data_IF_131241553997
#
_entry.id   IF_131241553997
#
_cell.length_a   1.000
_cell.length_b   1.000
_cell.length_c   1.000
_cell.angle_alpha   90.00
_cell.angle_beta   90.00
_cell.angle_gamma   90.00
#
_symmetry.space_group_name_H-M   'P 1'
#
loop_
_entity.id
_entity.type
_entity.pdbx_description
1 polymer ?
#
# COMPACT_ATOMS: atom_id res chain seq x y z
N UNK A 1 -23.77 -20.90 0.06
CA UNK A 1 -24.22 -19.49 0.59
C UNK A 1 -24.59 -18.00 -0.07
N UNK A 2 -24.39 -17.85 -1.44
CA UNK A 2 -25.39 -16.95 -2.12
C UNK A 2 -26.83 -17.04 -1.91
N UNK A 3 -27.53 -18.19 -2.12
CA UNK A 3 -28.54 -17.80 -1.81
C UNK A 3 -29.44 -18.10 -0.62
N UNK A 4 -28.62 -18.16 0.69
CA UNK A 4 -29.24 -18.22 1.82
C UNK A 4 -28.86 -16.59 2.43
N UNK A 5 -27.02 -15.87 1.54
CA UNK A 5 -27.18 -14.14 1.70
C UNK A 5 -27.92 -13.68 1.06
N UNK A 6 -28.45 -13.96 0.11
CA UNK A 6 -29.43 -12.95 -0.29
C UNK A 6 -30.57 -12.84 -0.02
N UNK A 7 -31.08 -12.84 1.28
CA UNK A 7 -32.23 -12.96 2.00
C UNK A 7 -31.50 -12.08 2.96
N UNK A 8 -30.88 -12.18 3.54
CA UNK A 8 -30.00 -11.12 4.68
C UNK A 8 -29.48 -10.04 3.98
N UNK A 9 -28.66 -9.89 2.63
CA UNK A 9 -28.58 -8.88 2.44
C UNK A 9 -29.52 -7.59 1.74
N UNK A 10 -31.32 -8.23 1.31
CA UNK A 10 -32.09 -8.10 1.37
C UNK A 10 -32.55 -7.37 2.81
N UNK A 11 -32.45 -7.78 4.08
CA UNK A 11 -32.74 -7.38 5.03
C UNK A 11 -31.76 -6.51 5.36
N UNK A 12 -30.62 -6.08 4.50
CA UNK A 12 -29.99 -5.18 5.16
C UNK A 12 -28.48 -5.95 6.22
N UNK A 13 -28.07 -7.12 5.80
CA UNK A 13 -27.02 -7.73 6.49
C UNK A 13 -26.17 -8.23 5.24
N UNK A 14 -24.98 -7.80 4.89
CA UNK A 14 -24.01 -7.85 4.24
C UNK A 14 -23.07 -8.36 4.96
N UNK A 15 -22.04 -9.34 4.54
CA UNK A 15 -21.17 -9.84 4.19
C UNK A 15 -19.86 -9.86 3.36
N UNK A 16 -18.69 -9.67 3.67
CA UNK A 16 -17.61 -9.88 2.68
C UNK A 16 -16.18 -10.72 3.49
N UNK A 17 -15.76 -11.81 2.82
CA UNK A 17 -14.71 -12.90 3.34
C UNK A 17 -13.59 -12.67 1.76
N UNK A 18 -12.51 -12.15 2.89
CA UNK A 18 -11.36 -11.77 1.78
C UNK A 18 -10.03 -12.09 2.11
N UNK A 19 -9.23 -12.40 1.77
CA UNK A 19 -7.64 -12.55 1.71
C UNK A 19 -6.79 -11.50 1.97
N UNK A 20 -5.93 -11.32 3.26
CA UNK A 20 -5.41 -10.20 3.76
C UNK A 20 -4.24 -10.73 4.23
N UNK A 21 -3.48 -9.53 3.96
CA UNK A 21 -2.06 -9.89 4.15
C UNK A 21 -0.93 -10.82 3.29
N UNK A 22 -0.52 -11.58 4.17
CA UNK A 22 -0.13 -13.23 3.64
C UNK A 22 -0.90 -14.72 3.78
N UNK A 23 -1.65 -14.52 5.17
CA UNK A 23 -1.88 -15.41 5.63
C UNK A 23 -3.23 -15.24 6.34
N UNK A 24 -3.85 -14.40 6.11
CA UNK A 24 -4.99 -14.02 7.26
C UNK A 24 -6.39 -14.41 6.32
N UNK A 25 -7.50 -14.64 6.50
CA UNK A 25 -8.48 -14.55 6.06
C UNK A 25 -9.44 -13.41 7.03
N UNK A 26 -10.11 -12.37 6.03
CA UNK A 26 -11.23 -11.41 7.02
C UNK A 26 -12.05 -12.02 6.54
N UNK A 27 -13.18 -11.74 7.71
CA UNK A 27 -14.51 -11.78 7.74
C UNK A 27 -14.99 -10.61 8.39
N UNK A 28 -15.76 -9.68 7.50
CA UNK A 28 -16.12 -9.05 8.00
C UNK A 28 -18.22 -8.67 7.54
N UNK A 29 -18.64 -8.56 9.01
CA UNK A 29 -20.17 -8.24 8.52
C UNK A 29 -20.33 -6.71 9.14
N UNK A 30 -21.69 -6.80 8.38
CA UNK A 30 -22.39 -5.28 9.15
C UNK A 30 -23.47 -5.38 8.48
N UNK A 31 -24.57 -5.02 9.27
CA UNK A 31 -26.23 -4.90 9.45
C UNK A 31 -27.18 -5.24 10.73
N UNK A 32 -28.27 -4.82 10.70
CA UNK A 32 -28.99 -4.84 12.06
C UNK A 32 -28.48 -6.26 12.73
N UNK A 33 -28.42 -5.40 14.01
CA UNK A 33 -28.07 -6.22 15.10
C UNK A 33 -28.98 -7.67 15.37
N UNK A 34 -30.34 -7.69 15.68
CA UNK A 34 -31.33 -8.52 15.44
C UNK A 34 -30.63 -10.15 15.03
N UNK A 35 -30.00 -10.55 14.06
CA UNK A 35 -30.27 -11.64 13.52
C UNK A 35 -28.65 -11.38 12.56
N UNK A 36 -27.97 -10.48 12.58
CA UNK A 36 -26.30 -10.40 12.67
C UNK A 36 -25.79 -11.85 13.30
N UNK A 37 -25.87 -12.43 14.46
CA UNK A 37 -25.33 -13.25 14.92
C UNK A 37 -25.63 -14.49 14.33
N UNK A 38 -26.86 -14.93 13.92
CA UNK A 38 -27.45 -16.02 13.08
C UNK A 38 -26.34 -16.33 11.90
N UNK A 39 -26.75 -14.78 11.43
CA UNK A 39 -25.43 -15.06 10.16
C UNK A 39 -24.14 -15.28 10.20
N UNK A 40 -23.60 -15.22 11.05
CA UNK A 40 -22.13 -14.94 11.32
C UNK A 40 -21.88 -16.60 12.00
N UNK A 41 -23.01 -17.30 12.88
CA UNK A 41 -22.49 -18.62 13.09
C UNK A 41 -22.83 -19.63 11.72
N UNK A 42 -23.30 -19.33 10.78
CA UNK A 42 -23.82 -20.29 9.38
C UNK A 42 -22.91 -19.49 8.63
N UNK A 43 -22.14 -18.91 8.47
CA UNK A 43 -21.03 -18.89 7.60
C UNK A 43 -20.15 -19.11 8.20
N UNK A 44 -19.79 -19.18 10.02
CA UNK A 44 -18.45 -19.74 10.18
C UNK A 44 -18.63 -21.31 10.02
N UNK A 45 -19.91 -21.95 10.45
CA UNK A 45 -19.96 -23.17 9.95
C UNK A 45 -19.49 -23.81 8.49
N UNK A 46 -20.21 -22.74 7.52
CA UNK A 46 -19.93 -23.79 6.30
C UNK A 46 -18.80 -23.24 5.50
N UNK A 47 -17.57 -22.35 6.54
CA UNK A 47 -16.42 -22.01 6.01
C UNK A 47 -15.38 -23.32 6.86
N UNK A 48 -16.13 -24.20 7.70
CA UNK A 48 -15.41 -25.07 8.60
C UNK A 48 -15.92 -26.54 7.64
N UNK A 49 -17.17 -26.84 6.92
CA UNK A 49 -17.77 -27.91 6.56
C UNK A 49 -17.75 -27.68 5.18
N UNK A 50 -16.84 -26.70 4.35
CA UNK A 50 -16.92 -26.45 2.96
C UNK A 50 -16.25 -28.11 2.08
N UNK A 51 -14.89 -28.17 2.94
CA UNK A 51 -14.37 -29.53 1.92
C UNK A 51 -15.83 -30.44 1.82
N UNK A 52 -16.77 -30.60 2.77
CA UNK A 52 -18.13 -31.63 2.54
C UNK A 52 -19.23 -31.22 1.72
N UNK A 53 -19.34 -29.71 0.92
CA UNK A 53 -20.45 -29.12 0.39
C UNK A 53 -19.68 -28.74 -0.72
N UNK A 54 -18.57 -29.20 -1.14
CA UNK A 54 -17.52 -28.55 -2.19
C UNK A 54 -17.89 -29.46 -3.28
N UNK A 55 -18.57 -29.08 -4.40
CA UNK A 55 -18.53 -30.37 -5.37
C UNK A 55 -17.23 -29.60 -6.61
N UNK A 56 -16.95 -30.95 -7.20
CA UNK A 56 -15.83 -30.67 -8.32
C UNK A 56 -16.13 -29.64 -9.38
N UNK A 57 -17.45 -29.65 -9.62
CA UNK A 57 -17.72 -28.68 -11.02
C UNK A 57 -17.87 -27.67 -10.55
N UNK A 58 -18.08 -27.51 -9.18
CA UNK A 58 -18.38 -25.89 -8.66
C UNK A 58 -16.73 -25.17 -8.60
N UNK A 59 -15.80 -26.38 -8.33
CA UNK A 59 -14.30 -26.09 -7.66
C UNK A 59 -13.73 -25.58 -9.39
N UNK A 60 -14.02 -26.76 -10.19
CA UNK A 60 -13.47 -26.34 -11.89
C UNK A 60 -14.29 -24.64 -12.07
N UNK A 61 -15.59 -24.36 -12.31
CA UNK A 61 -15.90 -23.25 -12.53
C UNK A 61 -15.35 -22.18 -12.08
N UNK A 62 -14.72 -22.27 -10.77
CA UNK A 62 -14.20 -20.73 -9.68
C UNK A 62 -12.79 -21.05 -9.75
N UNK A 63 -11.98 -22.19 -10.75
CA UNK A 63 -10.60 -22.07 -10.78
C UNK A 63 -10.45 -21.16 -12.44
N UNK A 64 -11.54 -21.70 -13.21
CA UNK A 64 -11.57 -21.20 -14.41
C UNK A 64 -11.63 -19.99 -14.33
N UNK A 65 -12.74 -18.97 -13.77
CA UNK A 65 -13.12 -17.68 -13.29
C UNK A 65 -11.95 -16.96 -12.81
N UNK A 66 -11.04 -17.81 -12.01
CA UNK A 66 -10.05 -16.87 -11.33
C UNK A 66 -9.07 -16.88 -12.17
N UNK A 67 -8.66 -17.92 -13.08
CA UNK A 67 -7.51 -17.73 -14.04
C UNK A 67 -7.80 -16.77 -15.42
N UNK A 68 -9.26 -16.51 -15.86
CA UNK A 68 -9.38 -15.30 -16.49
C UNK A 68 -9.35 -14.15 -15.74
N UNK A 69 -10.12 -13.90 -14.10
CA UNK A 69 -9.58 -12.63 -13.71
C UNK A 69 -7.93 -12.54 -13.72
N UNK A 70 -7.39 -12.96 -13.31
CA UNK A 70 -5.87 -12.94 -13.73
C UNK A 70 -5.16 -12.43 -15.00
N UNK A 71 -5.56 -13.49 -16.02
CA UNK A 71 -5.20 -12.88 -17.23
C UNK A 71 -5.84 -11.50 -17.54
N UNK A 72 -7.33 -11.10 -17.46
CA UNK A 72 -7.67 -9.61 -17.68
C UNK A 72 -7.18 -8.87 -16.85
N UNK A 73 -6.15 -8.88 -15.98
CA UNK A 73 -5.60 -7.91 -14.98
C UNK A 73 -4.39 -7.40 -16.04
N UNK A 74 -4.00 -8.12 -17.19
CA UNK A 74 -2.71 -7.62 -18.25
C UNK A 74 -4.10 -6.65 -19.13
N UNK A 75 -4.96 -6.90 -19.00
CA UNK A 75 -5.69 -5.61 -19.51
C UNK A 75 -6.09 -4.09 -18.80
N UNK A 76 -5.50 -4.26 -17.63
CA UNK A 76 -5.78 -3.20 -16.49
C UNK A 76 -5.02 -1.79 -16.84
N UNK A 77 -5.41 -0.52 -16.21
CA UNK A 77 -5.05 0.64 -16.43
C UNK A 77 -3.10 0.66 -16.54
N UNK A 78 -2.52 0.99 -17.07
CA UNK A 78 -0.82 0.84 -17.06
C UNK A 78 -0.22 1.31 -15.38
N UNK A 79 -1.12 1.87 -15.02
CA UNK A 79 -0.85 2.70 -13.23
C UNK A 79 -0.93 1.78 -12.61
N UNK A 80 -2.20 1.08 -12.79
CA UNK A 80 -2.49 -0.46 -11.93
C UNK A 80 -1.53 -1.13 -11.63
N UNK A 81 -1.24 -1.55 -13.05
CA UNK A 81 0.06 -2.72 -13.28
C UNK A 81 1.55 -2.22 -12.58
N UNK A 82 1.72 -0.58 -12.68
CA UNK A 82 2.99 -0.44 -11.98
C UNK A 82 3.01 -0.43 -11.12
N UNK A 83 2.34 0.30 -9.84
CA UNK A 83 1.51 -0.14 -8.88
C UNK A 83 1.49 -1.76 -8.40
N UNK A 84 1.30 -2.88 -8.77
CA UNK A 84 1.25 -4.11 -8.62
C UNK A 84 2.68 -5.10 -8.75
N UNK A 85 3.72 -3.85 -9.57
CA UNK A 85 4.76 -4.52 -9.31
C UNK A 85 5.37 -3.90 -8.16
N UNK A 86 5.13 -2.47 -8.16
CA UNK A 86 5.94 -2.27 -6.72
C UNK A 86 5.71 -2.69 -5.53
N UNK A 87 4.16 -3.00 -5.68
CA UNK A 87 4.18 -3.47 -4.61
C UNK A 87 4.57 -5.24 -4.16
N UNK A 88 4.51 -5.47 -5.13
CA UNK A 88 5.70 -6.90 -5.07
C UNK A 88 7.07 -6.39 -4.63
N UNK A 89 7.69 -5.55 -5.20
CA UNK A 89 9.14 -4.98 -4.66
C UNK A 89 9.22 -4.48 -3.31
N UNK A 90 8.32 -4.23 -2.96
CA UNK A 90 8.24 -3.52 -1.25
C UNK A 90 8.16 -4.19 -0.52
N UNK A 91 6.95 -5.36 -0.65
CA UNK A 91 6.14 -6.35 0.47
C UNK A 91 6.94 -7.49 0.59
N UNK A 92 6.96 -8.27 1.64
CA UNK A 92 7.94 -9.48 1.70
C UNK A 92 7.11 -10.83 1.39
N UNK A 93 5.52 -10.57 1.54
CA UNK A 93 4.69 -10.97 0.89
C UNK A 93 4.21 -11.01 -0.22
N UNK A 94 3.66 -11.32 -0.96
CA UNK A 94 2.82 -11.40 -2.35
C UNK A 94 3.49 -12.08 -3.29
N UNK A 95 2.83 -12.29 -4.73
CA UNK A 95 3.21 -12.47 -5.81
C UNK A 95 3.23 -12.44 -6.76
N UNK A 96 3.56 -11.85 -8.43
CA UNK A 96 3.56 -11.54 -9.31
C UNK A 96 2.39 -12.33 -10.19
N UNK A 97 1.59 -11.59 -10.65
CA UNK A 97 0.69 -12.04 -11.03
C UNK A 97 0.51 -13.14 -12.20
N UNK A 98 2.02 -12.99 -13.41
CA UNK A 98 2.32 -14.36 -13.76
C UNK A 98 2.88 -15.77 -12.52
N UNK A 99 3.49 -15.10 -11.86
CA UNK A 99 3.42 -16.37 -10.84
C UNK A 99 2.10 -16.95 -10.78
N UNK A 100 1.12 -16.29 -10.37
CA UNK A 100 -0.30 -16.93 -10.07
C UNK A 100 -1.25 -17.47 -11.31
N UNK A 101 -0.81 -17.17 -12.16
CA UNK A 101 -1.22 -17.63 -13.78
C UNK A 101 -0.17 -18.65 -13.73
N UNK A 102 0.75 -19.17 -13.76
CA UNK A 102 1.72 -20.09 -13.80
C UNK A 102 1.29 -21.62 -12.74
N UNK A 103 0.89 -20.88 -11.64
CA UNK A 103 0.93 -22.02 -10.67
C UNK A 103 -0.80 -22.10 -10.88
N UNK A 104 -2.19 -21.60 -11.31
CA UNK A 104 -3.54 -22.20 -11.49
C UNK A 104 -3.58 -23.40 -11.95
N UNK A 105 -2.88 -23.80 -12.95
CA UNK A 105 -3.24 -25.60 -13.67
C UNK A 105 -2.53 -26.39 -12.39
N UNK A 106 -1.64 -25.75 -11.37
CA UNK A 106 -1.15 -26.74 -10.29
C UNK A 106 -2.57 -27.18 -8.99
N UNK A 107 -3.40 -25.96 -8.98
CA UNK A 107 -4.38 -26.50 -8.25
C UNK A 107 -6.00 -27.20 -8.37
N UNK A 108 -5.49 -28.52 -7.82
CA UNK A 108 -6.62 -29.23 -8.82
C UNK A 108 -7.11 -29.28 -7.24
N UNK A 109 -8.46 -30.24 -7.52
CA UNK A 109 -9.65 -30.47 -6.68
C UNK A 109 -9.25 -30.80 -5.23
N UNK A 110 -8.22 -31.84 -5.41
CA UNK A 110 -8.03 -32.79 -4.02
C UNK A 110 -7.22 -31.93 -3.16
N UNK A 111 -5.98 -31.41 -3.83
CA UNK A 111 -5.18 -30.51 -3.14
C UNK A 111 -5.72 -28.98 -2.35
N UNK A 112 -6.83 -28.49 -3.07
CA UNK A 112 -7.76 -27.90 -2.61
C UNK A 112 -8.58 -27.82 -1.03
N UNK A 113 -8.96 -29.56 -1.68
CA UNK A 113 -10.05 -29.92 0.01
C UNK A 113 -8.49 -30.22 1.05
N UNK A 114 -7.49 -30.42 0.23
CA UNK A 114 -6.11 -31.05 1.72
C UNK A 114 -6.07 -29.35 2.47
N UNK A 115 -5.70 -28.32 1.54
CA UNK A 115 -5.93 -27.22 2.17
C UNK A 115 -6.48 -26.86 2.98
N UNK A 116 -8.19 -26.82 2.71
CA UNK A 116 -8.87 -26.21 3.43
C UNK A 116 -9.13 -26.85 4.84
N UNK A 117 -8.77 -28.33 4.40
CA UNK A 117 -8.96 -29.17 6.12
C UNK A 117 -7.44 -28.61 6.98
N UNK A 118 -6.17 -28.39 6.28
CA UNK A 118 -4.82 -27.50 6.81
C UNK A 118 -5.62 -26.54 7.54
N UNK A 119 -6.03 -25.77 6.52
CA UNK A 119 -6.46 -24.05 6.92
C UNK A 119 -6.62 -23.69 8.31
N UNK A 120 -7.14 -24.93 8.94
CA UNK A 120 -8.12 -24.85 10.62
C UNK A 120 -7.09 -25.49 11.18
N UNK A 121 -6.30 -26.41 11.50
CA UNK A 121 -5.27 -26.91 12.26
C UNK A 121 -4.43 -25.99 13.10
N UNK A 122 -4.13 -24.77 12.82
CA UNK A 122 -3.41 -23.90 13.86
C UNK A 122 -3.92 -22.80 12.93
N UNK A 123 -4.09 -21.93 14.24
CA UNK A 123 -4.95 -21.00 13.59
C UNK A 123 -4.78 -19.85 15.04
N UNK A 124 -5.00 -17.91 15.00
CA UNK A 124 -5.16 -17.12 16.01
C UNK A 124 -6.15 -16.53 15.11
N UNK A 125 -7.27 -16.07 16.49
CA UNK A 125 -8.57 -15.84 15.79
C UNK A 125 -8.50 -14.21 16.94
N UNK A 126 -8.65 -13.60 16.22
CA UNK A 126 -9.35 -11.82 16.94
C UNK A 126 -10.24 -10.93 16.04
N UNK A 127 -11.54 -10.65 17.24
CA UNK A 127 -12.31 -10.12 16.40
C UNK A 127 -12.36 -8.86 17.06
N UNK A 128 -13.53 -8.18 16.56
CA UNK A 128 -13.46 -6.61 16.67
C UNK A 128 -15.38 -6.11 16.55
N UNK A 129 -15.57 -6.66 17.75
CA UNK A 129 -17.17 -5.63 17.40
C UNK A 129 -17.82 -4.05 18.07
N UNK A 130 -18.69 -4.20 16.82
CA UNK A 130 -18.54 -2.41 16.98
C UNK A 130 -19.90 -2.33 16.78
N UNK A 131 -20.78 -1.34 17.37
CA UNK A 131 -22.64 -1.20 16.88
C UNK A 131 -23.48 -1.36 17.85
N UNK A 132 -24.64 -1.79 18.14
CA UNK A 132 -25.87 -1.97 19.18
C UNK A 132 -25.58 -2.92 19.31
N UNK A 133 -24.85 -3.78 20.52
CA UNK A 133 -24.26 -4.96 21.27
C UNK A 133 -24.53 -4.61 22.96
N UNK A 134 -25.09 -5.08 23.74
CA UNK A 134 -24.37 -5.36 25.40
C UNK A 134 -22.86 -6.14 25.22
N UNK A 135 -22.01 -5.37 25.74
CA UNK A 135 -20.75 -6.68 26.13
C UNK A 135 -20.81 -7.77 25.96
N UNK A 136 -21.65 -8.33 27.02
CA UNK A 136 -22.26 -9.66 27.18
C UNK A 136 -22.51 -10.44 26.46
N UNK A 137 -23.55 -9.60 25.25
CA UNK A 137 -23.88 -10.36 24.20
C UNK A 137 -22.99 -10.77 23.07
N UNK A 138 -21.83 -9.81 23.10
CA UNK A 138 -21.18 -9.56 22.18
C UNK A 138 -19.85 -10.60 22.80
N UNK A 139 -19.51 -10.93 24.25
CA UNK A 139 -18.57 -11.72 24.79
C UNK A 139 -18.97 -13.02 24.39
N UNK A 140 -20.19 -13.41 24.83
CA UNK A 140 -20.54 -14.49 24.15
C UNK A 140 -20.94 -14.87 22.69
N UNK A 141 -21.49 -14.27 22.32
CA UNK A 141 -21.34 -14.82 20.60
C UNK A 141 -19.85 -14.78 20.04
N UNK A 142 -18.82 -14.01 20.44
CA UNK A 142 -17.20 -14.29 20.27
C UNK A 142 -17.03 -15.73 20.79
N UNK A 143 -17.17 -16.05 22.27
CA UNK A 143 -16.66 -17.17 22.39
C UNK A 143 -17.24 -18.39 21.62
N UNK A 144 -18.61 -18.45 21.61
CA UNK A 144 -19.11 -19.10 20.58
C UNK A 144 -18.41 -19.56 19.19
N UNK A 145 -18.22 -18.36 18.40
CA UNK A 145 -17.56 -18.62 17.48
C UNK A 145 -15.93 -18.93 17.73
N UNK A 146 -15.52 -18.40 18.73
CA UNK A 146 -13.98 -18.93 18.89
C UNK A 146 -14.38 -20.72 19.19
N UNK A 147 -14.96 -21.05 20.07
CA UNK A 147 -15.29 -22.64 20.10
C UNK A 147 -15.60 -23.52 18.79
N UNK A 148 -16.25 -22.85 18.05
CA UNK A 148 -16.42 -23.45 17.26
C UNK A 148 -15.23 -23.73 16.01
N UNK A 149 -14.55 -22.78 15.85
CA UNK A 149 -13.64 -22.09 14.92
C UNK A 149 -11.96 -22.99 15.84
N UNK A 150 -12.08 -23.03 17.17
CA UNK A 150 -11.01 -23.66 17.82
C UNK A 150 -10.68 -25.29 18.43
N UNK A 151 -12.17 -25.89 17.94
CA UNK A 151 -12.63 -27.03 18.95
C UNK A 151 -11.33 -28.19 18.53
N UNK A 152 -11.01 -28.25 17.03
CA UNK A 152 -9.96 -29.07 17.14
C UNK A 152 -8.19 -28.25 16.08
N UNK A 153 -8.43 -26.94 17.03
CA UNK A 153 -7.10 -25.95 16.40
C UNK A 153 -5.92 -25.97 17.11
N UNK A 154 -4.78 -25.96 16.85
CA UNK A 154 -4.19 -25.75 17.93
C UNK A 154 -3.47 -24.00 17.72
N UNK A 155 -3.12 -23.55 19.10
CA UNK A 155 -2.90 -21.82 18.33
C UNK A 155 -1.49 -21.78 18.19
N UNK A 156 -1.68 -20.72 17.30
CA UNK A 156 -0.25 -20.25 16.48
C UNK A 156 0.36 -19.38 17.88
N UNK A 157 2.14 -19.58 17.72
CA UNK A 157 2.75 -18.95 18.66
C UNK A 157 2.75 -17.60 18.26
N UNK A 158 2.93 -16.92 19.64
CA UNK A 158 3.14 -15.44 18.95
C UNK A 158 4.14 -15.24 17.90
N UNK A 159 4.73 -15.38 17.78
CA UNK A 159 5.66 -14.91 16.41
C UNK A 159 5.24 -15.19 15.02
N UNK A 160 4.22 -16.00 15.25
CA UNK A 160 3.72 -16.39 14.18
C UNK A 160 1.84 -15.79 13.75
N UNK A 161 1.65 -14.75 14.36
CA UNK A 161 0.44 -13.64 14.73
C UNK A 161 0.90 -12.75 13.87
N UNK A 162 1.76 -12.35 13.02
CA UNK A 162 1.74 -11.47 12.31
C UNK A 162 1.05 -11.90 10.79
N UNK A 163 0.42 -10.73 10.72
CA UNK A 163 -0.16 -11.13 9.10
C UNK A 163 0.15 -10.13 8.05
N UNK A 164 0.83 -8.63 8.63
CA UNK A 164 0.63 -7.64 7.89
C UNK A 164 1.93 -7.69 7.47
N UNK A 165 3.20 -9.05 7.36
CA UNK A 165 4.37 -8.88 6.92
C UNK A 165 5.62 -7.94 7.08
N UNK A 166 6.21 -7.84 6.40
CA UNK A 166 7.67 -6.97 6.45
C UNK A 166 7.87 -6.20 5.13
N UNK A 167 7.71 -5.07 5.33
CA UNK A 167 8.46 -4.05 3.76
C UNK A 167 10.13 -4.47 3.99
N UNK A 168 10.41 -4.63 2.55
CA UNK A 168 11.59 -4.34 1.92
C UNK A 168 12.93 -2.71 2.66
N UNK A 169 13.45 -3.35 2.90
CA UNK A 169 13.93 -1.76 3.68
C UNK A 169 15.23 -1.58 2.55
N UNK A 170 15.10 -0.48 1.96
CA UNK A 170 15.84 0.01 0.88
C UNK A 170 17.05 0.86 1.59
N UNK A 171 18.55 0.82 0.64
CA UNK A 171 19.50 1.72 0.97
C UNK A 171 19.44 2.86 0.99
N UNK A 172 20.26 3.98 2.03
CA UNK A 172 20.53 5.63 1.71
C UNK A 172 20.99 5.67 0.77
N UNK A 173 20.53 6.79 0.43
CA UNK A 173 21.46 7.42 -1.24
C UNK A 173 20.77 6.36 -2.25
N UNK A 174 20.49 5.75 -2.15
CA UNK A 174 20.05 4.30 -3.22
C UNK A 174 18.60 4.92 -4.15
N UNK A 175 18.51 4.94 -5.42
CA UNK A 175 17.40 4.84 -5.75
C UNK A 175 17.22 3.91 -7.25
N UNK A 176 16.27 2.58 -6.56
CA UNK A 176 16.24 1.01 -7.67
C UNK A 176 15.34 1.64 -8.49
N UNK A 177 15.24 1.11 -9.75
CA UNK A 177 14.64 1.17 -10.65
C UNK A 177 14.03 -0.05 -11.23
N UNK A 178 12.68 -0.05 -11.30
CA UNK A 178 12.60 -1.48 -12.26
C UNK A 178 12.02 -1.24 -13.21
N UNK A 179 12.74 -1.16 -14.67
CA UNK A 179 12.06 -1.57 -15.88
C UNK A 179 10.99 -2.22 -16.43
N UNK A 180 9.55 -2.28 -16.84
CA UNK A 180 9.15 -3.48 -17.09
C UNK A 180 8.03 -2.82 -18.39
N UNK A 181 7.48 -3.71 -19.80
CA UNK A 181 7.20 -3.55 -20.42
C UNK A 181 5.27 -3.81 -19.88
N UNK A 182 4.66 -3.30 -20.20
CA UNK A 182 2.87 -3.21 -20.06
C UNK A 182 2.68 -4.67 -21.16
N UNK A 183 2.11 -5.34 -20.43
CA UNK A 183 1.58 -6.93 -21.41
C UNK A 183 0.63 -6.67 -21.90
N UNK A 184 -0.26 -5.53 -22.31
CA UNK A 184 -1.03 -5.34 -23.20
C UNK A 184 -0.65 -4.60 -24.39
N UNK A 185 -0.57 -5.26 -25.28
CA UNK A 185 0.06 -4.47 -26.66
C UNK A 185 -0.53 -3.44 -27.54
N UNK A 186 -1.77 -3.12 -26.92
CA UNK A 186 -2.50 -2.09 -27.19
C UNK A 186 -2.35 -0.85 -26.45
N UNK A 187 -1.69 -0.83 -25.06
CA UNK A 187 -1.62 -0.08 -24.18
C UNK A 187 -0.84 0.76 -24.42
N UNK A 188 -0.61 2.12 -24.65
CA UNK A 188 0.18 3.26 -25.53
C UNK A 188 0.70 3.81 -24.45
N UNK A 189 0.41 3.72 -22.96
CA UNK A 189 0.90 4.55 -22.04
C UNK A 189 2.08 4.17 -21.37
N UNK A 190 2.72 4.75 -20.66
CA UNK A 190 4.13 4.77 -20.29
C UNK A 190 3.87 5.21 -18.83
N UNK A 191 4.15 4.74 -17.86
CA UNK A 191 4.49 5.27 -16.25
C UNK A 191 5.55 5.10 -15.18
N UNK A 192 5.55 6.35 -14.46
CA UNK A 192 6.53 5.79 -13.24
C UNK A 192 5.65 6.14 -12.25
N UNK A 193 5.90 4.95 -11.10
CA UNK A 193 5.11 4.66 -10.36
C UNK A 193 6.68 4.89 -9.24
N UNK A 194 6.54 5.96 -8.21
CA UNK A 194 7.86 6.36 -7.61
C UNK A 194 7.37 6.50 -6.47
N UNK A 195 8.35 6.15 -5.14
CA UNK A 195 8.44 6.29 -4.16
C UNK A 195 9.18 6.49 -3.16
N UNK A 196 9.37 7.70 -2.45
CA UNK A 196 10.56 7.69 -1.15
C UNK A 196 9.90 7.25 0.04
N UNK A 197 10.90 6.23 0.52
CA UNK A 197 10.90 5.28 1.45
C UNK A 197 11.34 5.82 2.66
N UNK A 198 10.23 6.72 3.87
CA UNK A 198 11.01 7.40 5.14
C UNK A 198 11.72 6.23 6.04
N UNK A 199 10.85 5.22 6.43
CA UNK A 199 11.15 4.51 7.63
C UNK A 199 10.12 4.15 8.41
N UNK A 200 10.29 3.72 9.82
CA UNK A 200 9.59 3.50 10.46
C UNK A 200 8.71 4.13 10.67
N UNK A 201 7.95 4.32 11.11
CA UNK A 201 6.71 5.36 11.51
C UNK A 201 6.60 5.42 13.02
N UNK A 202 7.00 7.02 12.97
CA UNK A 202 7.00 7.71 14.45
C UNK A 202 5.93 8.65 14.36
N UNK A 203 5.49 9.51 15.17
CA UNK A 203 4.06 10.41 14.91
C UNK A 203 5.28 11.71 14.44
N UNK A 204 6.21 12.18 14.73
CA UNK A 204 6.59 13.25 14.78
C UNK A 204 7.07 13.23 12.88
N UNK A 205 7.52 12.04 12.26
CA UNK A 205 7.53 11.85 10.68
C UNK A 205 6.03 11.88 10.32
N UNK A 206 5.38 11.38 11.27
CA UNK A 206 4.39 11.54 10.48
C UNK A 206 3.64 12.55 10.46
N UNK A 207 3.59 13.53 11.35
CA UNK A 207 2.99 14.69 10.70
C UNK A 207 3.72 15.82 9.95
N UNK A 208 5.16 15.34 9.99
CA UNK A 208 5.60 16.01 8.81
C UNK A 208 5.65 15.63 7.67
N UNK A 209 5.19 14.52 7.29
CA UNK A 209 5.40 13.59 5.69
C UNK A 209 3.91 13.83 5.94
N UNK A 210 3.18 14.19 6.46
CA UNK A 210 1.89 15.10 6.37
C UNK A 210 1.36 16.08 5.49
N UNK A 211 2.39 17.44 6.27
CA UNK A 211 2.45 18.41 5.54
C UNK A 211 3.25 18.33 4.26
N UNK A 212 4.55 17.90 3.99
CA UNK A 212 4.76 17.37 2.58
C UNK A 212 3.86 17.39 1.62
N UNK A 213 3.20 16.25 2.05
CA UNK A 213 2.18 15.86 0.74
C UNK A 213 0.98 16.57 1.00
N UNK A 214 0.08 17.59 2.00
CA UNK A 214 -0.48 18.75 1.90
C UNK A 214 0.10 19.44 0.73
N UNK A 215 1.13 19.77 1.05
CA UNK A 215 1.75 20.93 0.36
C UNK A 215 2.15 20.37 -1.33
N UNK A 216 2.60 19.65 -1.14
CA UNK A 216 3.00 18.97 -2.56
C UNK A 216 1.76 18.44 -3.31
N UNK A 217 0.49 18.41 -2.69
CA UNK A 217 -0.52 17.54 -3.61
C UNK A 217 -1.09 18.42 -5.08
N UNK A 218 -1.19 19.41 -4.59
CA UNK A 218 -1.81 20.31 -5.57
C UNK A 218 -0.33 20.78 -6.74
N UNK A 219 0.25 21.32 -6.39
CA UNK A 219 1.73 21.80 -7.37
C UNK A 219 1.87 20.95 -7.86
N UNK A 220 1.98 19.24 -7.43
CA UNK A 220 2.35 18.12 -8.17
C UNK A 220 1.26 17.78 -9.19
N UNK A 221 0.18 18.03 -9.06
CA UNK A 221 -0.74 17.82 -9.99
C UNK A 221 -0.95 19.13 -10.70
N UNK A 222 -0.87 20.18 -10.78
CA UNK A 222 -0.92 21.63 -11.46
C UNK A 222 0.37 21.31 -12.51
N UNK A 223 1.54 21.60 -12.02
CA UNK A 223 3.01 21.51 -13.08
C UNK A 223 2.64 20.13 -13.64
N UNK A 224 2.99 18.90 -13.42
CA UNK A 224 2.92 17.71 -14.69
C UNK A 224 1.10 17.24 -15.28
N UNK A 225 0.57 17.93 -14.86
CA UNK A 225 -0.49 17.66 -15.45
C UNK A 225 -1.40 18.79 -16.64
N UNK A 226 -1.28 20.18 -15.67
CA UNK A 226 -2.03 21.02 -16.23
C UNK A 226 -1.13 21.90 -16.66
N UNK A 227 -0.03 22.32 -16.54
CA UNK A 227 1.24 23.14 -17.46
C UNK A 227 1.85 22.36 -18.16
N UNK A 228 2.19 21.01 -17.59
CA UNK A 228 3.36 20.46 -18.96
C UNK A 228 2.68 19.36 -19.80
N UNK A 229 1.15 19.23 -19.16
CA UNK A 229 0.40 18.26 -19.64
C UNK A 229 0.75 16.68 -20.28
N UNK A 230 1.64 16.56 -18.91
CA UNK A 230 2.36 14.81 -19.09
C UNK A 230 1.49 13.55 -19.03
N UNK A 231 0.34 13.98 -18.64
CA UNK A 231 -0.74 12.85 -18.55
C UNK A 231 -1.79 13.09 -17.55
N UNK A 232 -2.91 11.83 -17.92
CA UNK A 232 -4.44 11.97 -17.12
C UNK A 232 -3.86 11.66 -15.76
N UNK A 233 -3.37 10.46 -15.52
CA UNK A 233 -3.09 10.19 -14.05
C UNK A 233 -1.87 10.84 -13.88
N UNK A 234 -2.15 11.46 -12.27
CA UNK A 234 -1.10 12.24 -11.91
C UNK A 234 -1.44 12.44 -10.49
N UNK A 235 -0.97 12.48 -9.59
CA UNK A 235 -1.08 12.15 -7.94
C UNK A 235 0.51 11.45 -7.59
N UNK A 236 0.24 12.60 -6.00
CA UNK A 236 1.24 12.32 -4.95
C UNK A 236 0.68 12.02 -4.00
N UNK A 237 0.93 10.96 -3.04
CA UNK A 237 0.11 11.08 -1.80
C UNK A 237 1.79 10.20 -0.43
N UNK A 238 1.42 10.44 0.44
CA UNK A 238 2.13 9.91 2.07
C UNK A 238 0.98 8.60 1.92
N UNK A 239 2.11 7.79 2.32
CA UNK A 239 0.95 6.62 3.00
C UNK A 239 1.98 5.66 4.02
N UNK A 240 1.07 4.65 4.37
CA UNK A 240 1.82 3.87 5.11
C UNK A 240 1.67 2.18 4.94
N UNK A 241 2.44 1.26 5.27
CA UNK A 241 1.91 -0.35 4.96
C UNK A 241 2.91 -0.93 5.93
N UNK A 242 2.70 -2.18 6.80
CA UNK A 242 3.26 -2.53 7.22
C UNK A 242 4.24 -1.60 8.53
N UNK A 243 3.76 -0.81 9.01
CA UNK A 243 4.48 0.17 10.16
C UNK A 243 5.63 0.95 9.34
N UNK A 244 5.36 0.96 8.09
CA UNK A 244 6.55 2.17 7.38
C UNK A 244 5.89 3.14 6.85
N UNK A 245 6.35 4.20 7.01
CA UNK A 245 5.79 5.37 6.08
C UNK A 245 6.71 5.82 4.54
N UNK A 246 5.77 6.04 3.66
CA UNK A 246 6.65 6.49 2.26
C UNK A 246 5.77 7.19 1.86
N UNK A 247 6.16 7.65 0.66
CA UNK A 247 5.80 9.13 -0.17
C UNK A 247 5.53 8.53 -1.97
N UNK A 248 4.54 8.07 -2.30
CA UNK A 248 4.33 7.87 -3.58
C UNK A 248 4.10 9.02 -4.14
N UNK A 249 4.49 8.71 -5.47
CA UNK A 249 3.81 9.90 -6.31
C UNK A 249 3.36 8.80 -7.79
N UNK A 250 2.36 9.21 -8.79
CA UNK A 250 2.35 8.15 -10.01
C UNK A 250 2.25 9.49 -10.90
N UNK A 251 2.84 9.61 -12.10
CA UNK A 251 2.58 9.94 -13.72
C UNK A 251 2.13 8.66 -14.67
N UNK A 252 1.41 8.77 -15.11
CA UNK A 252 0.91 7.83 -16.08
C UNK A 252 0.86 8.94 -17.56
N UNK A 253 1.40 8.35 -18.52
CA UNK A 253 1.58 9.41 -19.99
C UNK A 253 1.38 8.53 -21.10
N UNK A 254 1.02 9.03 -22.13
CA UNK A 254 0.58 8.39 -23.42
C UNK A 254 1.82 9.38 -24.49
N UNK A 255 2.81 10.30 -23.82
CA UNK A 255 2.77 11.15 -25.00
C UNK A 255 4.80 11.51 -24.73
N UNK A 256 5.23 10.46 -23.41
CA UNK A 256 6.62 10.91 -22.79
C UNK A 256 7.02 9.71 -21.98
N UNK A 257 8.41 9.05 -22.34
CA UNK A 257 8.63 8.13 -22.21
C UNK A 257 9.25 8.14 -20.18
N UNK A 258 9.18 7.04 -19.89
CA UNK A 258 9.78 6.42 -17.90
C UNK A 258 11.13 8.05 -17.76
N UNK A 259 11.98 7.79 -18.80
CA UNK A 259 12.89 8.88 -17.99
C UNK A 259 12.91 10.35 -18.42
N UNK A 260 12.23 10.86 -19.33
CA UNK A 260 11.62 12.18 -18.92
C UNK A 260 10.95 13.02 -18.07
N UNK A 261 9.21 11.74 -18.07
CA UNK A 261 8.68 11.71 -17.13
C UNK A 261 9.44 11.61 -15.38
N UNK A 262 10.48 10.85 -15.03
CA UNK A 262 11.23 11.10 -14.00
C UNK A 262 11.98 12.38 -14.09
N UNK A 263 12.59 12.89 -14.89
CA UNK A 263 13.76 14.05 -15.01
C UNK A 263 12.41 15.23 -14.62
N UNK A 264 11.00 15.08 -15.21
CA UNK A 264 10.38 16.41 -14.87
C UNK A 264 9.87 16.11 -13.56
N UNK A 265 9.76 14.95 -12.93
CA UNK A 265 9.54 14.74 -11.31
C UNK A 265 11.07 14.88 -10.59
N UNK A 266 11.86 15.15 -10.86
CA UNK A 266 13.40 15.67 -10.16
C UNK A 266 12.93 17.03 -10.04
N UNK A 267 12.89 17.68 -11.08
CA UNK A 267 12.41 19.24 -11.49
C UNK A 267 11.18 19.80 -10.45
N UNK A 268 10.40 18.99 -10.28
CA UNK A 268 8.90 19.41 -9.30
C UNK A 268 9.53 19.30 -8.04
N UNK A 269 10.38 18.30 -7.90
CA UNK A 269 10.79 18.37 -6.30
C UNK A 269 11.71 19.32 -5.65
N UNK A 270 12.54 19.42 -6.60
CA UNK A 270 13.58 20.76 -7.03
C UNK A 270 12.99 22.21 -6.44
N UNK A 271 11.97 22.74 -7.50
CA UNK A 271 11.25 23.47 -7.51
C UNK A 271 10.51 23.20 -6.23
N UNK A 272 9.57 22.04 -5.58
CA UNK A 272 9.05 22.49 -4.41
C UNK A 272 9.95 22.41 -3.09
N UNK A 273 10.88 22.31 -3.11
CA UNK A 273 11.92 22.44 -2.49
C UNK A 273 12.11 24.27 -2.22
N UNK A 274 12.39 24.77 -2.90
CA UNK A 274 12.23 26.21 -3.15
C UNK A 274 10.75 27.22 -2.69
N UNK A 275 9.78 26.24 -2.77
CA UNK A 275 8.10 26.64 -2.49
C UNK A 275 8.21 26.49 -0.89
N UNK A 276 8.57 25.60 -0.68
CA UNK A 276 8.48 25.59 1.16
C UNK A 276 9.39 26.24 1.65
N UNK A 277 10.46 26.38 1.75
CA UNK A 277 11.54 27.35 2.08
C UNK A 277 10.57 28.85 1.64
N UNK A 278 9.72 29.25 0.80
CA UNK A 278 9.22 30.65 0.76
C UNK A 278 8.16 31.06 1.41
N UNK A 279 7.09 29.63 1.63
CA UNK A 279 6.18 29.75 2.85
C UNK A 279 6.26 31.12 3.49
N UNK A 280 5.52 31.88 3.90
CA UNK A 280 5.00 32.62 4.90
C UNK A 280 4.59 32.31 5.67
N UNK A 281 4.79 32.45 6.89
CA UNK A 281 3.70 31.92 8.19
C UNK A 281 2.51 31.87 7.85
N UNK A 282 1.61 32.37 7.52
CA UNK A 282 0.42 32.54 7.34
C UNK A 282 0.30 31.26 6.51
N UNK A 283 0.64 31.24 5.10
CA UNK A 283 0.40 30.06 3.52
C UNK A 283 0.76 29.01 4.68
N UNK A 284 1.41 28.92 5.52
CA UNK A 284 1.67 27.48 6.48
C UNK A 284 1.36 27.24 7.49
N UNK A 285 0.56 28.12 8.13
CA UNK A 285 -0.29 28.21 8.90
C UNK A 285 -1.44 27.45 8.71
N UNK A 286 -2.15 27.80 7.02
CA UNK A 286 -3.05 27.35 6.18
C UNK A 286 -3.38 25.80 5.94
N UNK A 287 -1.72 25.53 5.07
CA UNK A 287 -1.56 24.19 5.31
C UNK A 287 -2.03 22.95 6.64
N UNK A 288 -0.99 23.58 7.99
CA UNK A 288 -1.30 23.05 9.43
C UNK A 288 -2.63 23.05 9.37
N UNK A 289 -3.83 23.97 8.92
CA UNK A 289 -4.51 23.88 9.40
C UNK A 289 -5.81 23.03 8.38
N UNK A 290 -5.49 23.10 7.31
CA UNK A 290 -5.70 21.65 6.54
C UNK A 290 -5.75 20.14 6.73
N UNK A 291 -4.33 19.97 7.39
CA UNK A 291 -4.09 18.47 8.07
C UNK A 291 -4.72 18.14 9.22
N UNK A 292 -4.99 19.70 10.21
CA UNK A 292 -5.73 19.80 11.23
C UNK A 292 -6.51 19.04 10.92
N UNK A 293 -7.95 20.17 10.29
CA UNK A 293 -9.07 19.68 9.83
C UNK A 293 -9.25 18.29 9.37
N UNK A 294 -8.34 17.54 8.41
CA UNK A 294 -8.60 16.21 7.84
C UNK A 294 -8.35 15.24 9.47
N UNK A 295 -7.47 15.72 10.58
CA UNK A 295 -7.53 14.62 11.74
C UNK A 295 -8.53 14.79 12.48
N UNK A 296 -9.03 16.11 12.54
CA UNK A 296 -10.47 16.63 13.34
C UNK A 296 -11.86 16.11 13.13
N UNK A 297 -11.87 15.29 11.43
CA UNK A 297 -12.88 15.67 10.92
C UNK A 297 -13.86 14.43 11.74
N UNK A 298 -14.94 14.49 11.94
CA UNK A 298 -15.98 13.54 12.54
C UNK A 298 -16.28 12.52 11.32
N UNK A 299 -16.29 11.29 11.67
CA UNK A 299 -16.80 10.23 10.55
C UNK A 299 -18.03 10.39 10.19
N UNK A 300 -17.95 10.36 8.92
CA UNK A 300 -19.69 10.87 8.33
C UNK A 300 -20.47 9.55 8.64
N UNK A 301 -20.05 8.64 8.98
CA UNK A 301 -20.73 7.03 8.98
C UNK A 301 -20.25 6.39 9.92
N UNK A 302 -20.98 5.08 10.26
CA UNK A 302 -20.39 4.08 11.18
C UNK A 302 -18.75 3.34 10.37
N UNK A 303 -19.36 3.07 9.03
CA UNK A 303 -18.77 2.37 8.29
C UNK A 303 -17.35 3.28 8.22
N UNK A 304 -16.86 5.01 8.60
CA UNK A 304 -15.90 5.41 8.28
C UNK A 304 -15.38 5.17 9.42
N UNK A 305 -16.03 5.17 11.16
CA UNK A 305 -15.42 5.32 11.96
C UNK A 305 -14.61 3.89 12.27
N UNK A 306 -15.59 2.86 12.36
CA UNK A 306 -15.01 1.12 12.44
C UNK A 306 -13.39 1.16 11.56
N UNK A 307 -13.84 1.63 10.10
CA UNK A 307 -12.56 1.38 9.12
C UNK A 307 -11.34 2.08 9.76
N UNK A 308 -11.54 3.44 10.13
CA UNK A 308 -10.17 3.82 11.36
C UNK A 308 -10.20 3.12 12.52
N UNK A 309 -10.58 2.06 13.71
CA UNK A 309 -10.53 1.54 14.43
C UNK A 309 -9.77 0.28 14.08
N UNK A 310 -10.22 -0.48 12.52
CA UNK A 310 -9.92 -1.39 12.57
C UNK A 310 -8.66 -1.45 11.63
N UNK A 311 -8.09 -0.49 11.12
CA UNK A 311 -6.72 -0.03 10.67
C UNK A 311 -5.92 -0.17 11.51
N UNK A 312 -5.81 0.28 13.02
CA UNK A 312 -5.32 0.20 14.01
C UNK A 312 -5.05 -1.09 14.37
N UNK A 313 -6.18 -1.79 14.16
CA UNK A 313 -6.00 -3.32 14.70
C UNK A 313 -4.83 -4.28 13.71
N UNK A 314 -5.42 -4.02 12.52
CA UNK A 314 -4.85 -4.65 11.16
C UNK A 314 -3.39 -4.28 11.35
N UNK A 315 -2.87 -3.03 11.62
CA UNK A 315 -1.28 -2.23 11.87
C UNK A 315 -0.81 -2.87 13.21
N UNK A 316 -1.66 -3.79 13.84
CA UNK A 316 -1.30 -3.90 15.09
C UNK A 316 -0.99 -3.19 16.33
N UNK A 317 -1.45 -1.39 15.91
CA UNK A 317 -0.72 -0.74 16.33
C UNK A 317 -1.19 0.01 18.00
N UNK A 318 -2.44 -0.41 17.38
CA UNK A 318 -3.69 -0.10 18.56
C UNK A 318 -3.71 1.29 19.39
N UNK A 319 -3.34 2.40 18.44
CA UNK A 319 -3.35 3.30 18.80
C UNK A 319 -4.55 4.34 18.36
N UNK A 320 -5.88 3.94 18.93
CA UNK A 320 -7.22 4.63 18.41
C UNK A 320 -7.45 6.22 18.71
N UNK A 321 -6.39 6.92 19.81
CA UNK A 321 -6.99 7.90 19.55
C UNK A 321 -5.37 8.75 18.64
N UNK A 322 -5.01 8.21 17.78
CA UNK A 322 -3.78 8.65 16.79
C UNK A 322 -3.90 9.56 16.43
N UNK A 323 -5.35 9.93 15.77
CA UNK A 323 -6.09 11.13 15.30
C UNK A 323 -5.71 12.52 15.42
N UNK A 324 -6.37 12.13 17.19
CA UNK A 324 -6.17 13.48 18.10
C UNK A 324 -4.92 13.55 18.35
N UNK A 325 -4.18 12.76 18.75
CA UNK A 325 -2.56 12.91 18.77
C UNK A 325 -2.05 13.60 17.75
N UNK A 326 -2.27 13.44 16.58
CA UNK A 326 -1.55 13.80 15.19
C UNK A 326 -1.91 15.30 15.15
N UNK A 327 -3.45 15.38 15.41
CA UNK A 327 -3.99 16.84 15.33
C UNK A 327 -3.24 18.16 15.93
N UNK A 328 -2.98 17.24 17.47
CA UNK A 328 -1.64 18.17 18.26
C UNK A 328 -0.52 18.59 18.26
N UNK A 329 -0.29 17.25 17.49
CA UNK A 329 1.20 17.41 17.14
C UNK A 329 1.82 18.18 16.11
N UNK A 330 0.80 17.70 14.81
CA UNK A 330 0.87 19.27 13.67
C UNK A 330 1.10 20.55 14.00
N UNK A 331 0.21 21.17 14.51
CA UNK A 331 0.00 22.20 15.22
C UNK A 331 1.31 23.47 15.89
N UNK A 332 2.42 22.01 16.60
CA UNK A 332 3.65 22.62 17.35
C UNK A 332 4.54 22.99 16.18
N UNK A 333 4.65 22.76 14.86
CA UNK A 333 5.54 21.92 13.31
C UNK A 333 5.65 23.44 13.47
N UNK A 334 6.77 23.58 13.17
CA UNK A 334 7.51 25.56 12.18
C UNK A 334 7.81 24.72 10.66
N UNK A 335 7.95 25.86 9.58
CA UNK A 335 8.04 25.50 8.19
C UNK A 335 9.99 24.83 8.30
N UNK A 336 10.44 25.61 9.69
CA UNK A 336 12.20 24.96 9.16
C UNK A 336 11.76 23.42 9.05
N UNK A 337 11.43 22.80 10.47
CA UNK A 337 11.24 21.36 10.31
C UNK A 337 10.80 20.67 9.02
N UNK A 338 9.94 21.16 8.41
CA UNK A 338 9.55 20.71 7.40
C UNK A 338 10.68 20.62 5.83
N UNK A 339 11.44 21.59 5.93
CA UNK A 339 12.68 22.21 5.13
C UNK A 339 13.46 20.65 5.81
N UNK A 340 14.18 21.03 6.76
CA UNK A 340 14.69 20.10 7.23
C UNK A 340 14.44 18.35 6.58
N UNK A 341 13.28 18.27 7.08
CA UNK A 341 12.54 16.63 7.00
C UNK A 341 12.82 16.43 5.62
N UNK A 342 12.36 17.35 4.28
CA UNK A 342 12.39 17.47 2.87
C UNK A 342 13.98 17.29 2.76
N UNK A 343 14.75 17.94 2.95
CA UNK A 343 16.25 17.81 2.53
C UNK A 343 17.06 16.83 3.13
N UNK A 344 16.56 15.93 4.59
CA UNK A 344 16.55 14.82 4.86
C UNK A 344 16.33 13.16 4.10
N UNK A 345 14.95 13.55 3.76
CA UNK A 345 14.25 12.63 2.74
C UNK A 345 14.21 12.39 1.61
N UNK A 346 13.81 13.62 1.04
CA UNK A 346 13.45 13.81 -0.60
C UNK A 346 14.43 14.56 -1.45
N UNK A 347 15.06 15.46 -1.43
CA UNK A 347 16.12 16.33 -2.01
C UNK A 347 16.73 15.31 -2.60
N UNK A 348 16.97 16.06 -3.73
CA UNK A 348 18.35 15.00 -4.78
C UNK A 348 19.52 15.13 -3.86
N UNK A 349 20.34 15.25 -3.03
CA UNK A 349 21.87 14.35 -2.29
C UNK A 349 21.17 14.89 -0.91
N UNK A 350 19.49 14.42 -1.02
CA UNK A 350 19.39 14.10 0.56
C UNK A 350 19.81 13.05 1.25
N UNK A 351 20.70 12.71 2.52
CA UNK A 351 21.36 11.89 3.38
C UNK A 351 20.74 10.64 3.49
N UNK A 352 19.42 10.60 3.67
CA UNK A 352 18.52 9.51 3.78
C UNK A 352 17.47 9.26 2.48
N UNK A 353 17.65 9.50 1.53
CA UNK A 353 16.57 9.32 0.36
C UNK A 353 16.93 7.68 -0.20
N UNK A 354 16.00 7.13 -0.24
CA UNK A 354 15.68 6.16 -0.66
C UNK A 354 14.61 5.88 -1.48
N UNK A 355 15.04 5.46 -2.68
CA UNK A 355 13.56 5.56 -3.79
C UNK A 355 13.58 4.80 -4.53
N UNK A 356 11.95 4.20 -4.84
CA UNK A 356 11.83 3.13 -5.73
C UNK A 356 10.97 3.09 -6.91
N UNK A 357 11.53 3.19 -8.46
CA UNK A 357 10.69 3.56 -8.67
C UNK A 357 10.25 2.59 -9.91
N UNK A 358 8.88 2.26 -10.61
CA UNK A 358 8.63 1.04 -11.43
C UNK A 358 8.48 1.97 -12.85
N UNK A 359 9.15 1.65 -13.82
CA UNK A 359 8.94 2.32 -14.88
C UNK A 359 8.42 1.17 -16.00
N UNK A 360 7.27 1.71 -16.30
CA UNK A 360 6.17 0.93 -17.15
C UNK A 360 6.05 1.81 -18.40
N UNK A 361 6.94 0.53 -19.32
CA UNK A 361 7.06 1.15 -20.83
C UNK A 361 5.22 0.49 -21.65
N UNK A 362 4.79 1.25 -22.68
CA UNK A 362 4.34 0.58 -23.86
C UNK A 362 4.92 0.06 -24.86
N UNK A 363 4.16 -1.19 -25.19
CA UNK A 363 4.89 -2.10 -25.83
C UNK A 363 5.66 -1.65 -27.14
N UNK A 364 4.99 -0.40 -27.33
CA UNK A 364 5.69 0.34 -28.62
C UNK A 364 6.98 1.14 -28.17
N UNK A 365 7.26 1.05 -27.05
CA UNK A 365 8.62 1.64 -26.60
C UNK A 365 9.64 0.81 -26.35
N UNK A 366 10.65 0.68 -27.18
CA UNK A 366 11.73 -0.01 -26.71
C UNK A 366 11.88 0.06 -25.05
N UNK A 367 12.47 -0.97 -24.58
CA UNK A 367 13.23 -1.35 -22.95
C UNK A 367 14.14 -0.50 -23.11
N UNK A 368 15.60 0.69 -22.53
CA UNK A 368 16.18 0.45 -22.55
C UNK A 368 17.59 -1.20 -22.24
N UNK A 369 18.38 0.05 -23.30
CA UNK A 369 19.18 -1.56 -23.43
C UNK A 369 20.04 -1.47 -22.41
N UNK A 370 20.02 -2.38 -21.32
CA UNK A 370 21.14 -2.66 -20.29
C UNK A 370 21.96 -3.58 -20.59
N UNK A 371 22.88 -2.82 -21.17
CA UNK A 371 24.53 -3.03 -21.48
C UNK A 371 25.18 -4.13 -20.49
N UNK A 372 25.00 -5.46 -21.08
CA UNK A 372 25.65 -6.12 -20.12
C UNK A 372 27.93 -5.77 -19.68
N UNK A 373 27.90 -5.86 -18.24
CA UNK A 373 28.95 -4.99 -18.24
C UNK A 373 29.50 -3.91 -17.42
N UNK A 374 28.87 -2.93 -17.81
CA UNK A 374 29.27 -1.71 -17.34
C UNK A 374 28.57 -0.86 -16.10
N UNK A 375 29.21 -0.76 -14.78
CA UNK A 375 28.59 -0.23 -13.97
C UNK A 375 28.40 1.03 -13.65
N UNK A 376 26.80 1.21 -14.08
CA UNK A 376 25.84 2.56 -12.61
C UNK A 376 26.02 3.28 -13.55
N UNK A 377 26.34 3.53 -15.04
CA UNK A 377 26.54 4.97 -16.01
C UNK A 377 25.47 4.84 -17.26
N UNK A 378 24.85 4.50 -17.95
CA UNK A 378 24.31 4.52 -18.58
C UNK A 378 22.92 5.10 -18.76
N UNK A 379 22.06 4.69 -17.91
CA UNK A 379 21.05 5.41 -17.83
C UNK A 379 21.12 6.65 -17.18
N UNK A 380 21.89 7.09 -16.50
CA UNK A 380 22.21 8.62 -15.48
C UNK A 380 22.94 9.39 -16.97
N UNK A 381 23.52 9.12 -18.00
CA UNK A 381 24.27 9.78 -18.91
C UNK A 381 22.75 9.88 -19.94
N UNK A 382 21.73 8.82 -19.95
CA UNK A 382 21.20 9.33 -20.88
C UNK A 382 19.66 10.37 -20.77
N UNK A 383 19.63 10.43 -19.08
CA UNK A 383 18.43 10.90 -18.30
C UNK A 383 19.41 12.26 -18.31
N UNK A 384 20.37 12.82 -17.92
CA UNK A 384 21.46 13.97 -17.97
C UNK A 384 21.74 14.61 -19.05
N UNK A 385 21.93 13.97 -20.56
CA UNK A 385 21.41 14.27 -21.88
C UNK A 385 20.42 14.85 -22.12
N UNK A 386 19.52 14.31 -21.97
CA UNK A 386 17.66 14.25 -22.14
C UNK A 386 17.40 15.94 -20.82
N UNK A 387 18.02 16.04 -20.07
CA UNK A 387 17.93 16.96 -19.43
C UNK A 387 18.45 18.43 -19.48
N UNK A 388 19.51 18.37 -20.06
CA UNK A 388 20.30 18.79 -20.65
C UNK A 388 19.69 19.75 -21.75
N UNK A 389 19.35 19.39 -22.93
CA UNK A 389 18.32 19.23 -23.99
C UNK A 389 16.59 19.83 -23.69
N UNK A 390 16.01 19.67 -22.70
CA UNK A 390 14.75 20.40 -22.37
C UNK A 390 15.19 21.36 -21.13
N UNK A 391 16.00 21.75 -20.63
CA UNK A 391 16.75 22.99 -20.09
C UNK A 391 17.46 23.51 -20.94
N UNK A 392 17.04 24.80 -21.78
CA UNK A 392 17.96 25.74 -22.61
C UNK A 392 19.06 26.16 -21.48
N UNK A 393 19.75 25.25 -20.84
CA UNK A 393 20.82 25.59 -19.69
C UNK A 393 21.82 25.55 -20.36
N UNK A 394 22.55 26.79 -21.28
CA UNK A 394 24.25 25.87 -21.61
C UNK A 394 24.99 26.64 -20.07
N UNK A 395 24.88 25.64 -18.98
CA UNK A 395 25.77 25.81 -18.02
C UNK A 395 26.62 24.13 -17.65
N UNK A 396 27.83 25.01 -17.51
CA UNK A 396 29.75 23.73 -17.46
C UNK A 396 29.41 22.78 -16.78
N UNK A 397 29.41 21.79 -17.38
CA UNK A 397 29.81 20.32 -17.37
C UNK A 397 31.16 20.08 -15.58
N UNK A 398 31.05 20.88 -14.73
CA UNK A 398 31.95 21.16 -13.75
C UNK A 398 31.30 20.85 -12.57
N UNK A 399 30.41 20.70 -12.15
CA UNK A 399 29.73 20.86 -11.00
C UNK A 399 29.06 19.21 -10.65
N UNK A 400 29.54 18.16 -10.34
CA UNK A 400 29.00 16.88 -10.38
C UNK A 400 28.49 17.04 -8.83
N UNK A 401 27.12 17.47 -8.85
CA UNK A 401 26.15 17.07 -7.52
C UNK A 401 26.22 15.90 -7.48
N UNK A 402 26.51 15.09 -6.03
CA UNK A 402 26.90 13.52 -5.66
C UNK A 402 25.18 13.45 -6.57
N UNK A 403 24.59 12.60 -7.19
CA UNK A 403 23.21 12.19 -7.29
C UNK A 403 23.68 11.00 -6.69
N UNK A 404 22.33 10.24 -6.51
CA UNK A 404 22.18 9.23 -5.36
C UNK A 404 22.58 7.96 -5.98
N UNK A 405 23.40 6.99 -5.74
CA UNK A 405 23.27 5.79 -6.50
C UNK A 405 22.80 5.86 -7.22
N UNK A 406 21.86 5.13 -8.73
CA UNK A 406 21.43 4.04 -9.48
C UNK A 406 21.17 2.78 -9.47
N UNK A 407 20.11 2.02 -9.09
CA UNK A 407 20.65 0.08 -9.30
C UNK A 407 19.28 -0.18 -10.13
N UNK A 408 19.71 -0.76 -11.33
CA UNK A 408 18.67 -1.19 -12.32
C UNK A 408 18.47 -2.67 -11.42
N UNK A 409 16.97 -2.77 -10.82
CA UNK A 409 16.45 -4.54 -10.78
C UNK A 409 16.30 -5.07 -12.20
N UNK A 410 17.22 -6.03 -12.69
CA UNK A 410 16.80 -7.06 -13.62
C UNK A 410 15.81 -8.12 -13.11
N UNK A 411 15.74 -8.48 -11.71
CA UNK A 411 14.94 -9.73 -11.47
C UNK A 411 13.84 -9.25 -10.47
N UNK A 412 13.06 -8.89 -10.30
CA UNK A 412 12.12 -8.50 -9.14
C UNK A 412 12.37 -9.84 -8.15
N UNK A 413 12.29 -10.94 -8.60
CA UNK A 413 12.60 -11.98 -7.20
C UNK A 413 13.68 -12.13 -6.71
N UNK A 414 14.60 -11.95 -7.70
CA UNK A 414 16.77 -11.98 -6.78
C UNK A 414 16.67 -10.48 -6.51
N UNK A 415 16.03 -9.29 -6.47
CA UNK A 415 15.91 -7.99 -5.65
C UNK A 415 15.40 -8.48 -4.37
N UNK A 416 14.21 -9.02 -4.22
CA UNK A 416 13.44 -9.15 -3.10
C UNK A 416 13.71 -10.02 -2.17
N UNK A 417 14.68 -11.29 -2.64
CA UNK A 417 15.36 -12.23 -1.97
C UNK A 417 16.43 -11.38 -1.33
N UNK A 418 16.94 -10.56 -2.04
CA UNK A 418 18.60 -10.16 -1.79
C UNK A 418 18.56 -9.13 -0.81
N UNK A 419 17.18 -8.21 -0.61
CA UNK A 419 17.52 -6.79 0.42
C UNK A 419 17.09 -7.36 1.55
N UNK A 420 17.50 -6.41 2.30
CA UNK A 420 17.34 -6.74 4.15
C UNK A 420 15.66 -6.18 4.01
N UNK A 421 14.85 -6.90 5.38
CA UNK A 421 13.53 -6.47 5.60
C UNK A 421 13.78 -5.84 6.82
N UNK A 422 12.61 -4.93 6.91
CA UNK A 422 12.24 -3.95 8.24
C UNK A 422 11.94 -5.31 9.53
N UNK A 423 12.39 -5.02 10.49
CA UNK A 423 11.75 -5.20 11.44
C UNK A 423 10.11 -5.47 11.55
N UNK A 424 9.58 -6.48 12.30
CA UNK A 424 8.33 -6.49 12.50
C UNK A 424 7.69 -5.50 13.82
N UNK A 425 6.76 -4.84 13.12
CA UNK A 425 6.34 -3.66 14.52
C UNK A 425 6.54 -4.38 15.47
N UNK A 426 7.06 -3.45 16.91
CA UNK A 426 7.08 -3.85 18.08
C UNK A 426 5.15 -3.87 18.31
N UNK A 427 4.67 -4.95 18.67
CA UNK A 427 2.90 -4.95 19.18
C UNK A 427 3.06 -4.12 20.65
N UNK A 428 2.97 -3.10 20.79
CA UNK A 428 1.72 -2.77 22.40
C UNK A 428 1.46 -3.24 22.59
N UNK A 429 1.21 -4.30 23.57
CA UNK A 429 0.38 -4.81 24.18
C UNK A 429 -0.34 -3.27 25.23
N UNK A 430 -1.38 -2.95 24.41
CA UNK A 430 -2.34 -2.42 25.21
C UNK A 430 -2.98 -2.80 26.41
N UNK A 431 -2.95 -3.00 27.32
CA UNK A 431 -3.77 -3.75 28.40
C UNK A 431 -4.65 -2.47 28.59
N UNK A 432 -5.66 -2.81 27.61
CA UNK A 432 -7.23 -2.19 27.83
C UNK A 432 -8.13 -2.34 28.95
N UNK A 433 -7.52 -2.64 30.38
CA UNK A 433 -8.30 -2.78 31.28
C UNK A 433 -8.53 -1.64 32.06
N UNK A 434 -8.02 -0.27 31.79
CA UNK A 434 -8.21 0.83 32.60
C UNK A 434 -8.28 2.28 31.80
N UNK A 435 -9.18 2.18 30.87
CA UNK A 435 -9.98 3.47 29.97
C UNK A 435 -11.19 3.74 30.07
N UNK A 436 -11.91 3.39 31.29
CA UNK A 436 -13.01 4.15 31.64
C UNK A 436 -12.90 5.42 31.58
N UNK A 437 -13.14 6.06 30.16
CA UNK A 437 -14.09 7.11 29.87
C UNK A 437 -13.80 7.42 28.31
N UNK A 438 -14.86 6.83 28.12
CA UNK A 438 -15.64 7.48 26.87
C UNK A 438 -16.49 7.93 26.82
N UNK A 439 -16.45 9.47 26.77
CA UNK A 439 -17.86 10.30 26.75
C UNK A 439 -17.57 11.22 25.77
#
# INVERSE_FOLDING_TARGET
MTEYAYNASLAGMNYDVALQGINTIQLGLVGYSDRLPVLLERIITMMRTLPDHLERETFERVRQATERTYLNTRLDEAFRYGVNQSHFLTHEGGYLNDDRIATIPHCTYERFLDHCRRLYQQLYFEAFVYGNLYEADALALIDGIQKQLQADSLPLLPSQRQWGGRMIQLADQVEYIFPCTHPNPDNRNCVVDGMFQIGRETMAERVRLALVGQIASEPFFDKLRTQEQLGYTVFSMPFRRAGVQMFRFIVQSNVARPEFIQSRVEAFWKELRATIVSLSHEQFQKFVGAVVKEYTEKPQSQEEEVQALVTEIWDQAYVFDRKAQLARLVQTLQVQEIVEFFDTYIAADAPKRKMLSVHVYSESEQLPTLDRDEGVNSMAVATAAIASVALNDSADASTASAHAKQVIIRCPHKFKREMPLFSLPATKVVNLQTSTNFQ
#
